data_IF_917997143324
#
_entry.id   IF_917997143324
#
_cell.length_a   1.000
_cell.length_b   1.000
_cell.length_c   1.000
_cell.angle_alpha   90.00
_cell.angle_beta   90.00
_cell.angle_gamma   90.00
#
_symmetry.space_group_name_H-M   'P 1'
#
loop_
_entity.id
_entity.type
_entity.pdbx_description
1 polymer ?
#
# COMPACT_ATOMS: atom_id res chain seq x y z
N UNK A 1 -1.07 -15.67 0.20
CA UNK A 1 -0.07 -13.92 -0.60
C UNK A 1 0.81 -13.94 0.23
N UNK A 2 2.18 -13.67 -0.39
CA UNK A 2 3.48 -13.23 -0.48
C UNK A 2 3.89 -12.02 -0.51
N UNK A 3 3.83 -11.20 0.34
CA UNK A 3 4.34 -10.03 0.98
C UNK A 3 5.64 -9.77 0.46
N UNK A 4 6.32 -8.83 -0.36
CA UNK A 4 7.83 -8.39 -1.19
C UNK A 4 7.50 -7.07 -0.52
N UNK A 5 8.46 -6.71 -0.06
CA UNK A 5 9.09 -4.65 -0.25
C UNK A 5 10.14 -4.24 -0.66
N UNK A 6 10.27 -3.35 -1.60
CA UNK A 6 11.36 -2.43 -1.94
C UNK A 6 11.62 -1.05 -0.85
N UNK A 7 12.57 -1.79 -0.48
CA UNK A 7 12.48 -0.21 0.97
C UNK A 7 14.12 0.23 0.43
N UNK A 8 14.52 1.33 0.52
CA UNK A 8 15.50 1.95 0.86
C UNK A 8 15.41 3.73 1.61
N UNK A 9 16.14 3.65 2.37
CA UNK A 9 16.70 5.04 2.92
C UNK A 9 16.69 5.98 1.93
N UNK A 10 17.56 6.01 0.94
CA UNK A 10 18.45 6.80 0.00
C UNK A 10 17.20 7.12 -1.25
N UNK A 11 16.71 7.96 -0.84
CA UNK A 11 15.90 8.96 -1.84
C UNK A 11 16.05 9.13 -3.52
N UNK A 12 15.53 7.84 -4.31
CA UNK A 12 15.72 7.75 -5.51
C UNK A 12 14.18 7.57 -6.31
N UNK A 13 14.17 7.46 -7.43
CA UNK A 13 12.80 6.60 -8.37
C UNK A 13 12.83 5.23 -8.34
N UNK A 14 14.11 4.35 -7.59
CA UNK A 14 13.87 3.77 -8.05
C UNK A 14 13.19 2.42 -7.07
N UNK A 15 12.22 2.72 -6.04
CA UNK A 15 11.37 1.79 -5.51
C UNK A 15 10.87 1.57 -6.29
N UNK A 16 9.32 2.88 -6.71
CA UNK A 16 7.53 2.95 -7.51
C UNK A 16 8.48 2.05 -9.13
N UNK A 17 9.41 2.52 -9.17
CA UNK A 17 9.72 1.82 -10.48
C UNK A 17 10.05 0.49 -10.63
N UNK A 18 11.04 -0.24 -9.48
CA UNK A 18 11.39 -1.48 -9.06
C UNK A 18 9.60 -2.30 -8.79
N UNK A 19 8.88 -1.96 -8.10
CA UNK A 19 7.32 -2.45 -7.31
C UNK A 19 6.59 -2.41 -8.50
N UNK A 20 6.83 -1.64 -9.66
CA UNK A 20 5.71 -1.56 -10.78
C UNK A 20 6.24 -2.93 -11.79
N UNK A 21 7.67 -2.48 -11.83
CA UNK A 21 7.68 -3.43 -13.04
C UNK A 21 7.99 -4.71 -12.51
N UNK A 22 7.99 -5.06 -11.26
CA UNK A 22 7.96 -6.51 -10.68
C UNK A 22 6.65 -6.87 -11.09
N UNK A 23 5.46 -5.87 -10.05
CA UNK A 23 4.04 -6.30 -10.33
C UNK A 23 3.75 -6.40 -11.75
N UNK A 24 4.09 -5.69 -12.69
CA UNK A 24 3.99 -6.19 -14.13
C UNK A 24 4.59 -7.51 -14.51
N UNK A 25 5.84 -7.99 -13.92
CA UNK A 25 6.33 -9.51 -14.49
C UNK A 25 5.33 -10.03 -14.10
N UNK A 26 5.31 -10.58 -12.88
CA UNK A 26 4.60 -11.12 -12.14
C UNK A 26 3.20 -11.64 -12.70
N UNK A 27 2.33 -10.30 -13.35
CA UNK A 27 1.00 -10.47 -13.89
C UNK A 27 0.89 -11.11 -15.12
N UNK A 28 2.02 -10.36 -16.14
CA UNK A 28 2.13 -10.29 -17.49
C UNK A 28 2.17 -11.59 -18.20
N UNK A 29 3.92 -11.98 -16.98
CA UNK A 29 4.63 -13.22 -17.66
C UNK A 29 3.84 -14.43 -16.77
N UNK A 30 4.03 -14.41 -15.65
CA UNK A 30 3.53 -15.21 -14.40
C UNK A 30 2.13 -15.64 -14.62
N UNK A 31 1.14 -14.63 -14.75
CA UNK A 31 -0.25 -14.81 -14.46
C UNK A 31 -0.71 -14.74 -13.56
N UNK A 32 0.48 -14.04 -12.15
CA UNK A 32 -0.17 -13.92 -10.70
C UNK A 32 -1.26 -12.84 -10.78
N UNK A 33 -1.93 -13.21 -9.61
CA UNK A 33 -3.12 -12.21 -8.86
C UNK A 33 -2.20 -10.70 -8.08
N UNK A 34 -1.77 -9.79 -8.50
CA UNK A 34 -1.32 -8.91 -7.84
C UNK A 34 -1.57 -8.00 -7.50
N UNK A 35 -1.62 -7.49 -5.68
CA UNK A 35 -2.17 -6.22 -5.24
C UNK A 35 -1.00 -5.42 -5.11
N UNK A 36 -0.52 -4.01 -5.64
CA UNK A 36 0.22 -3.13 -4.94
C UNK A 36 -0.58 -2.61 -3.91
N UNK A 37 0.49 -2.04 -2.71
CA UNK A 37 0.03 -1.74 -2.09
C UNK A 37 1.13 -0.19 -1.37
N UNK A 38 0.16 0.71 -2.10
CA UNK A 38 1.46 2.17 -1.85
C UNK A 38 1.10 2.84 -0.84
N UNK A 39 2.06 3.13 0.16
CA UNK A 39 2.25 3.97 1.08
C UNK A 39 3.10 4.94 1.46
N UNK A 40 2.89 5.31 0.33
CA UNK A 40 3.75 7.28 -0.14
C UNK A 40 2.96 8.05 -0.15
N UNK A 41 3.01 9.30 0.32
CA UNK A 41 1.92 9.99 0.46
C UNK A 41 2.27 10.65 -0.94
N UNK A 42 3.12 10.45 -2.04
CA UNK A 42 3.71 11.07 -3.07
C UNK A 42 2.51 10.25 -4.08
N UNK A 43 2.01 8.87 -3.44
CA UNK A 43 1.31 7.93 -4.14
C UNK A 43 1.92 8.02 -5.76
N UNK A 44 3.03 8.29 -6.00
CA UNK A 44 3.79 7.44 -7.37
C UNK A 44 3.16 6.64 -8.13
N UNK A 45 3.25 5.27 -7.07
CA UNK A 45 2.48 3.66 -7.86
C UNK A 45 1.15 3.85 -8.15
N UNK A 46 0.21 4.91 -7.34
CA UNK A 46 -0.89 5.17 -7.38
C UNK A 46 -1.38 5.70 -8.83
N UNK A 47 -0.63 6.90 -8.81
CA UNK A 47 -0.93 7.84 -10.03
C UNK A 47 -0.24 6.93 -11.38
N UNK A 48 0.86 6.01 -11.38
CA UNK A 48 1.00 5.32 -12.51
C UNK A 48 -0.31 4.43 -13.06
N UNK A 49 -0.75 3.32 -12.20
CA UNK A 49 -1.90 2.75 -12.14
C UNK A 49 -3.33 3.58 -12.72
N UNK A 50 -3.19 4.69 -12.25
CA UNK A 50 -4.43 5.39 -12.94
C UNK A 50 -5.39 5.37 -12.07
N UNK A 51 -5.27 5.00 -10.58
CA UNK A 51 -6.01 5.03 -9.33
C UNK A 51 -6.26 6.29 -8.56
N UNK A 52 -5.39 7.14 -9.13
CA UNK A 52 -5.69 8.90 -7.31
C UNK A 52 -6.78 9.20 -7.44
N UNK A 53 -7.24 9.17 -6.25
CA UNK A 53 -8.29 10.17 -5.68
C UNK A 53 -7.59 10.80 -4.12
N UNK A 54 -7.77 11.90 -4.63
CA UNK A 54 -7.02 12.55 -3.60
C UNK A 54 -8.11 13.06 -1.94
N UNK A 55 -9.48 12.65 -2.40
CA UNK A 55 -10.98 12.80 -1.63
C UNK A 55 -11.18 11.75 -1.36
N UNK A 56 -10.55 10.06 -2.54
CA UNK A 56 -10.96 8.62 -2.06
C UNK A 56 -10.11 7.65 -0.84
N UNK A 57 -10.69 7.20 -0.24
CA UNK A 57 -10.40 6.02 0.31
C UNK A 57 -8.98 5.36 -0.35
N UNK A 58 -7.94 5.57 0.69
CA UNK A 58 -6.72 4.84 0.78
C UNK A 58 -5.95 4.45 1.58
N UNK A 59 -4.55 4.02 1.78
CA UNK A 59 -3.79 3.38 2.65
C UNK A 59 -3.75 4.15 3.90
N UNK A 60 -4.54 5.51 4.13
CA UNK A 60 -4.20 6.22 5.13
C UNK A 60 -5.71 5.73 6.14
N UNK A 61 -6.83 5.44 5.63
CA UNK A 61 -7.73 4.83 6.09
C UNK A 61 -7.57 3.15 6.58
N UNK A 62 -6.69 2.48 6.08
CA UNK A 62 -6.64 1.06 6.59
C UNK A 62 -5.12 1.49 8.04
N UNK A 63 -4.72 2.58 7.82
CA UNK A 63 -3.72 2.71 9.59
C UNK A 63 -4.81 3.25 10.17
N UNK A 64 -5.73 3.40 10.06
CA UNK A 64 -6.43 4.27 11.07
C UNK A 64 -7.61 3.63 11.82
N UNK A 65 -8.31 2.99 10.75
CA UNK A 65 -9.80 2.36 10.71
C UNK A 65 -9.98 0.84 12.07
N UNK A 66 -10.39 1.02 12.31
CA UNK A 66 -10.95 0.29 13.40
C UNK A 66 -11.42 -1.10 13.27
N UNK A 67 -12.03 -0.82 12.02
CA UNK A 67 -12.47 -2.24 11.32
C UNK A 67 -11.53 -2.37 10.17
N UNK A 68 -11.77 -3.76 9.52
CA UNK A 68 -11.28 -4.36 8.29
C UNK A 68 -12.24 -4.07 6.96
N UNK A 69 -11.48 -2.77 6.41
CA UNK A 69 -12.04 -1.81 5.05
C UNK A 69 -11.48 -2.34 4.39
N UNK A 70 -10.22 -3.22 4.06
CA UNK A 70 -9.39 -3.29 3.02
C UNK A 70 -10.15 -3.28 1.31
N UNK A 71 -11.26 -4.27 1.44
CA UNK A 71 -12.24 -4.69 0.39
C UNK A 71 -12.22 -2.97 -0.44
N UNK A 72 -12.97 -2.46 0.50
CA UNK A 72 -13.74 -0.69 -0.26
C UNK A 72 -12.74 -0.21 -0.89
N UNK A 73 -10.95 -0.37 0.09
CA UNK A 73 -10.29 0.63 -0.60
C UNK A 73 -9.64 0.15 -1.64
N UNK A 74 -9.71 -1.26 -1.88
CA UNK A 74 -8.55 -1.92 -3.41
C UNK A 74 -9.52 -0.96 -4.25
N UNK A 75 -8.69 -0.89 -5.78
CA UNK A 75 -8.65 -0.47 -6.83
C UNK A 75 -8.37 -1.45 -7.64
N UNK A 76 -9.02 -1.69 -9.02
CA UNK A 76 -8.77 -1.93 -10.44
C UNK A 76 -8.17 -1.02 -10.83
N UNK A 77 -7.11 -1.48 -11.78
CA UNK A 77 -6.35 -0.68 -12.40
C UNK A 77 -6.52 -1.39 -14.41
N UNK A 78 -6.49 -0.36 -15.03
CA UNK A 78 -6.59 -0.95 -16.34
C UNK A 78 -5.57 -1.85 -16.56
N UNK A 79 -4.66 -1.89 -15.97
CA UNK A 79 -3.22 -3.00 -16.48
C UNK A 79 -3.26 -4.29 -15.35
N UNK A 80 -4.28 -4.66 -15.03
CA UNK A 80 -4.93 -5.98 -14.63
C UNK A 80 -4.13 -6.15 -13.20
N UNK A 81 -3.81 -5.35 -12.50
CA UNK A 81 -3.23 -5.07 -11.41
C UNK A 81 -4.26 -4.09 -10.55
N UNK A 82 -4.60 -5.10 -9.26
CA UNK A 82 -5.26 -3.86 -7.99
C UNK A 82 -4.30 -3.64 -7.04
N UNK A 83 -4.55 -2.26 -6.41
CA UNK A 83 -3.75 -1.85 -5.93
C UNK A 83 -4.63 -0.98 -4.80
N UNK A 84 -3.71 -0.69 -3.61
CA UNK A 84 -4.48 0.25 -2.20
C UNK A 84 -3.36 1.08 -2.56
N UNK A 85 -4.69 2.38 -2.71
CA UNK A 85 -4.05 3.58 -3.20
C UNK A 85 -3.64 4.56 -2.25
N UNK A 86 -2.68 5.17 -2.33
CA UNK A 86 -2.11 6.21 -1.46
C UNK A 86 -2.69 7.67 -1.59
N UNK A 87 -2.33 8.70 -0.41
CA UNK A 87 -2.75 9.69 -1.14
C UNK A 87 -2.35 10.59 0.29
N UNK A 88 -2.67 12.46 -0.10
CA UNK A 88 -1.92 13.03 1.18
C UNK A 88 -2.38 12.95 2.68
N UNK A 89 -3.45 12.43 2.65
CA UNK A 89 -4.10 12.04 4.27
C UNK A 89 -3.08 10.92 5.14
N UNK A 90 -2.34 10.34 4.30
CA UNK A 90 -1.30 9.36 4.79
C UNK A 90 -1.01 10.45 5.94
N UNK A 91 -0.66 11.69 6.02
CA UNK A 91 0.12 12.94 6.97
C UNK A 91 -0.47 12.92 7.78
N UNK A 92 -2.03 12.90 8.18
CA UNK A 92 -2.65 13.05 9.15
C UNK A 92 -2.73 11.59 9.85
N UNK A 93 -3.06 10.21 9.17
CA UNK A 93 -3.10 9.20 9.38
C UNK A 93 -2.28 8.87 10.34
N UNK A 94 -0.89 9.74 9.97
CA UNK A 94 0.40 8.89 10.30
C UNK A 94 0.57 9.47 12.05
N UNK A 95 0.34 11.08 12.06
CA UNK A 95 -0.43 11.75 12.86
C UNK A 95 -1.30 11.08 14.25
N UNK A 96 -2.30 10.69 13.57
CA UNK A 96 -3.60 9.72 14.79
C UNK A 96 -3.12 8.67 15.14
N UNK A 97 -2.18 7.57 14.25
CA UNK A 97 -1.30 6.52 14.85
C UNK A 97 -0.98 6.85 15.89
N UNK A 98 0.16 7.71 15.80
CA UNK A 98 0.84 7.92 16.95
C UNK A 98 0.05 8.14 18.51
N UNK A 99 -0.90 9.23 18.33
CA UNK A 99 -1.93 9.01 19.56
C UNK A 99 -2.73 8.06 20.26
N UNK A 100 -2.71 7.01 19.41
CA UNK A 100 -4.24 5.73 19.51
C UNK A 100 -3.09 4.57 20.45
N UNK A 101 -3.59 4.97 22.31
CA UNK A 101 -3.13 4.18 22.56
C UNK A 101 -3.89 3.04 22.65
N UNK A 102 -5.01 2.66 22.34
CA UNK A 102 -5.37 1.67 22.49
C UNK A 102 -5.71 0.37 21.81
N UNK A 103 -4.85 0.50 20.49
CA UNK A 103 -4.36 -0.64 19.72
C UNK A 103 -3.10 -0.73 19.15
N UNK A 104 -2.69 -1.54 18.83
CA UNK A 104 -0.89 -2.08 18.17
C UNK A 104 -1.21 -1.28 17.06
N UNK A 105 0.15 -0.02 17.18
CA UNK A 105 0.80 0.72 16.29
C UNK A 105 1.17 -0.03 14.73
N UNK A 106 2.23 -0.88 15.31
CA UNK A 106 2.89 -1.78 14.24
C UNK A 106 1.93 -2.49 13.29
N UNK A 107 0.83 -3.32 13.68
CA UNK A 107 0.59 -4.36 13.01
C UNK A 107 -0.64 -3.77 12.29
N UNK A 108 -1.22 -2.96 11.75
CA UNK A 108 -2.48 -2.61 11.64
C UNK A 108 -2.76 -2.79 9.73
N UNK A 109 -1.95 -2.27 9.31
CA UNK A 109 -1.90 -3.16 7.60
C UNK A 109 -1.43 -4.59 7.99
N UNK A 110 -0.81 -5.52 8.81
CA UNK A 110 -1.20 -6.66 8.75
C UNK A 110 -2.76 -7.18 8.66
N UNK A 111 -3.29 -6.47 9.60
CA UNK A 111 -4.87 -6.75 10.14
C UNK A 111 -5.66 -6.98 9.18
N UNK A 112 -5.40 -5.71 8.31
CA UNK A 112 -6.20 -5.61 7.12
C UNK A 112 -5.98 -6.32 6.07
N UNK A 113 -4.89 -6.52 5.54
CA UNK A 113 -4.21 -7.48 4.50
C UNK A 113 -4.47 -8.84 4.72
N UNK A 114 -4.93 -9.19 5.97
CA UNK A 114 -5.26 -11.03 6.16
C UNK A 114 -6.82 -11.34 5.37
N UNK A 115 -7.63 -10.22 5.45
CA UNK A 115 -8.69 -10.39 4.98
C UNK A 115 -8.77 -10.49 3.37
N UNK A 116 -7.64 -10.32 3.00
CA UNK A 116 -7.27 -10.44 1.32
C UNK A 116 -6.46 -11.72 0.70
N UNK A 117 -5.58 -12.15 1.40
CA UNK A 117 -4.96 -12.86 1.63
C UNK A 117 -4.91 -14.45 0.86
N UNK A 118 -6.18 -14.31 1.01
CA UNK A 118 -6.70 -15.49 -0.73
C UNK A 118 -6.80 -15.03 -1.89
N UNK A 119 -7.49 -13.95 -1.70
CA UNK A 119 -7.56 -13.16 -2.95
C UNK A 119 -6.90 -13.10 -3.63
N UNK A 120 -5.29 -12.46 -3.52
CA UNK A 120 -3.87 -12.70 -4.50
C UNK A 120 -2.78 -13.37 -4.06
N UNK A 121 -1.65 -13.73 -4.99
CA UNK A 121 -0.80 -14.44 -5.33
C UNK A 121 0.44 -13.59 -4.04
N UNK A 122 0.75 -12.49 -4.56
CA UNK A 122 1.48 -11.09 -4.09
C UNK A 122 1.22 -10.26 -3.80
N UNK A 123 1.48 -9.66 -2.88
CA UNK A 123 1.33 -7.90 -2.31
C UNK A 123 2.93 -7.37 -2.33
N UNK A 124 2.62 -6.25 -3.08
CA UNK A 124 4.28 -5.49 -3.49
C UNK A 124 3.86 -4.42 -2.92
N UNK A 125 4.65 -3.83 -1.56
CA UNK A 125 4.85 -2.88 -1.01
C UNK A 125 5.36 -2.05 -1.50
N UNK A 126 5.05 0.01 -1.85
CA UNK A 126 5.28 0.23 -2.13
C UNK A 126 6.09 1.82 -1.30
N UNK A 127 7.75 1.34 -0.56
CA UNK A 127 7.81 2.45 0.57
C UNK A 127 8.03 3.82 0.68
N UNK A 128 7.01 4.80 1.24
CA UNK A 128 7.93 5.93 1.33
C UNK A 128 9.16 6.15 1.56
N UNK A 129 10.18 7.28 1.42
CA UNK A 129 11.50 7.50 1.90
C UNK A 129 11.75 7.97 3.34
N UNK A 130 10.74 8.23 3.76
CA UNK A 130 10.06 8.96 5.00
C UNK A 130 10.07 7.56 5.94
N UNK A 131 10.77 7.89 7.37
CA UNK A 131 10.68 6.94 8.53
C UNK A 131 9.60 7.18 8.77
N UNK A 132 7.78 6.71 9.13
CA UNK A 132 6.92 7.19 9.89
C UNK A 132 5.99 5.76 10.07
N UNK A 133 4.51 5.92 10.58
CA UNK A 133 4.38 4.62 10.79
C UNK A 133 3.48 3.99 9.60
N UNK A 134 3.10 4.25 8.90
CA UNK A 134 2.82 3.78 7.75
C UNK A 134 4.23 2.75 6.53
N UNK A 135 5.51 3.50 6.96
CA UNK A 135 5.99 2.67 6.70
C UNK A 135 6.57 1.13 7.88
N UNK A 136 6.71 1.85 9.10
CA UNK A 136 6.86 0.84 10.04
C UNK A 136 5.68 -0.44 9.92
N UNK A 137 4.75 0.05 9.65
CA UNK A 137 3.74 -1.27 9.31
C UNK A 137 3.88 -1.73 8.16
N UNK A 138 4.45 -1.24 6.75
CA UNK A 138 4.81 -1.77 5.81
C UNK A 138 5.83 -2.90 5.67
N UNK A 139 6.42 -2.89 7.03
CA UNK A 139 7.24 -3.80 7.35
C UNK A 139 6.17 -5.32 8.03
#
# INVERSE_FOLDING_TARGET
MKTISFYNIKGGVAKTTSTLAFAQILHNDYGKRVLVFDIDKQANSTKTLGCYDADGLSSAELLVSKKNIVRDVIKHSEYGIDVIPANYNLIKANKDVLYDALRPQQTRFKAQLEEVQNDYDYCIIDHSIEDNMAVVNGF
#
